data_IF_144607938029
#
_entry.id   IF_144607938029
#
_cell.length_a   1.000
_cell.length_b   1.000
_cell.length_c   1.000
_cell.angle_alpha   90.00
_cell.angle_beta   90.00
_cell.angle_gamma   90.00
#
_symmetry.space_group_name_H-M   'P 1'
#
loop_
_entity.id
_entity.type
_entity.pdbx_description
1 polymer ?
#
# COMPACT_ATOMS: atom_id res chain seq x y z
N UNK A 1 17.93 -21.69 -10.70
CA UNK A 1 17.89 -21.21 -9.55
C UNK A 1 16.90 -19.89 -9.52
N UNK A 2 16.21 -19.36 -7.94
CA UNK A 2 15.29 -18.63 -8.27
C UNK A 2 16.12 -16.79 -8.74
N UNK A 3 17.30 -17.07 -8.32
CA UNK A 3 18.57 -16.06 -9.54
C UNK A 3 18.39 -16.27 -11.00
N UNK A 4 17.83 -17.31 -11.02
CA UNK A 4 18.11 -17.12 -13.03
C UNK A 4 16.48 -17.57 -13.45
N UNK A 5 15.58 -17.90 -12.79
CA UNK A 5 14.23 -17.37 -12.86
C UNK A 5 13.66 -15.75 -13.02
N UNK A 6 14.67 -15.25 -12.35
CA UNK A 6 14.31 -13.76 -11.86
C UNK A 6 12.89 -13.91 -10.66
N UNK A 7 13.09 -14.27 -10.20
CA UNK A 7 11.65 -14.88 -9.79
C UNK A 7 12.03 -14.12 -7.84
N UNK A 8 13.36 -13.32 -7.95
CA UNK A 8 13.71 -12.40 -6.51
C UNK A 8 12.72 -11.37 -6.26
N UNK A 9 11.29 -10.89 -7.09
CA UNK A 9 10.98 -9.89 -6.50
C UNK A 9 9.20 -10.26 -5.99
N UNK A 10 8.67 -9.78 -5.36
CA UNK A 10 7.46 -10.01 -5.62
C UNK A 10 6.55 -9.66 -7.04
N UNK A 11 6.33 -10.78 -7.56
CA UNK A 11 5.53 -10.35 -9.06
C UNK A 11 4.30 -9.91 -8.84
N UNK A 12 3.43 -10.38 -8.38
CA UNK A 12 1.81 -9.90 -8.02
C UNK A 12 1.07 -9.84 -7.02
N UNK A 13 0.65 -9.22 -6.33
CA UNK A 13 -0.27 -9.50 -4.61
C UNK A 13 -1.45 -8.84 -5.15
N UNK A 14 -2.41 -9.51 -5.18
CA UNK A 14 -3.92 -8.88 -5.80
C UNK A 14 -4.24 -8.60 -3.19
N UNK A 15 -5.66 -7.56 -3.64
CA UNK A 15 -5.63 -6.56 -2.48
C UNK A 15 -7.30 -8.11 -2.00
N UNK A 16 -7.40 -8.64 -1.36
CA UNK A 16 -8.75 -9.27 -1.17
C UNK A 16 -9.09 -9.02 0.28
N UNK A 17 -11.10 -8.93 0.55
CA UNK A 17 -11.26 -8.99 1.70
C UNK A 17 -12.04 -10.24 2.02
N UNK A 18 -12.35 -10.56 2.99
CA UNK A 18 -12.79 -11.38 3.76
C UNK A 18 -13.47 -11.31 4.97
N UNK A 19 -14.07 -12.34 5.66
CA UNK A 19 -15.00 -12.52 6.93
C UNK A 19 -14.26 -12.70 7.72
N UNK A 20 -13.61 -12.58 9.37
CA UNK A 20 -13.06 -12.94 10.02
C UNK A 20 -12.90 -14.49 10.30
N UNK A 21 -14.10 -15.09 9.76
CA UNK A 21 -14.20 -16.82 10.07
C UNK A 21 -13.76 -17.10 8.29
N UNK A 22 -12.93 -16.39 8.05
CA UNK A 22 -12.54 -17.18 6.07
C UNK A 22 -13.29 -17.10 4.94
N UNK A 23 -14.92 -16.94 5.39
CA UNK A 23 -16.08 -16.78 4.45
C UNK A 23 -15.78 -15.70 3.87
N UNK A 24 -16.42 -15.63 2.41
CA UNK A 24 -17.08 -14.19 1.41
C UNK A 24 -15.83 -13.95 0.95
N UNK A 25 -14.45 -14.32 0.95
CA UNK A 25 -13.07 -14.16 0.30
C UNK A 25 -13.71 -13.43 -1.04
N UNK A 26 -13.37 -12.65 -1.24
CA UNK A 26 -13.36 -11.50 -2.98
C UNK A 26 -12.33 -10.40 -2.72
N UNK A 27 -11.98 -10.62 -4.36
CA UNK A 27 -11.55 -9.53 -4.93
C UNK A 27 -11.71 -8.28 -4.70
N UNK A 28 -10.36 -7.41 -4.64
CA UNK A 28 -10.75 -6.13 -4.14
C UNK A 28 -10.11 -5.38 -5.52
N UNK A 29 -8.80 -5.81 -5.64
CA UNK A 29 -8.25 -4.72 -6.66
C UNK A 29 -6.68 -6.01 -7.24
N UNK A 30 -6.54 -6.16 -8.71
CA UNK A 30 -5.80 -6.97 -9.64
C UNK A 30 -5.25 -6.35 -10.65
N UNK A 31 -3.95 -5.37 -10.25
CA UNK A 31 -3.80 -4.42 -11.63
C UNK A 31 -2.59 -5.18 -11.89
N UNK A 32 -1.89 -6.18 -11.44
CA UNK A 32 -0.50 -6.61 -12.13
C UNK A 32 0.40 -6.00 -11.51
N UNK A 33 0.72 -5.36 -10.11
CA UNK A 33 1.70 -4.76 -9.48
C UNK A 33 1.48 -5.51 -8.12
N UNK A 34 2.68 -5.24 -7.39
CA UNK A 34 2.57 -5.88 -6.01
C UNK A 34 1.88 -4.93 -5.52
N UNK A 35 0.65 -5.28 -4.24
CA UNK A 35 -0.05 -4.51 -3.67
C UNK A 35 0.13 -5.07 -2.30
N UNK A 36 0.83 -4.59 -1.55
CA UNK A 36 1.07 -4.93 -0.24
C UNK A 36 0.83 -4.00 1.05
N UNK A 37 0.55 -4.22 2.70
CA UNK A 37 0.27 -3.83 3.84
C UNK A 37 -0.64 -3.45 3.70
N UNK A 38 -2.05 -3.74 3.25
CA UNK A 38 -3.62 -3.30 3.51
C UNK A 38 -3.43 -2.47 4.84
N UNK A 39 -4.42 -1.72 4.94
CA UNK A 39 -5.03 -1.38 6.27
C UNK A 39 -6.29 -0.93 6.13
N UNK A 40 -7.20 -1.22 6.67
CA UNK A 40 -8.87 -0.44 6.30
C UNK A 40 -8.66 1.02 7.18
N UNK A 41 -9.75 2.44 6.80
CA UNK A 41 -9.51 3.29 7.22
C UNK A 41 -10.95 3.00 8.14
N UNK A 42 -11.05 3.89 9.17
CA UNK A 42 -11.75 3.70 10.36
C UNK A 42 -13.24 3.86 10.10
N UNK A 43 -13.37 3.87 8.53
CA UNK A 43 -15.08 3.69 8.06
C UNK A 43 -15.35 2.34 7.29
N UNK A 44 -14.41 1.94 7.75
CA UNK A 44 -14.55 -0.12 6.78
C UNK A 44 -14.97 -0.28 5.53
N UNK A 45 -14.76 1.19 4.47
CA UNK A 45 -14.94 0.87 3.02
C UNK A 45 -13.95 1.34 2.72
N UNK A 46 -12.92 1.89 3.29
CA UNK A 46 -11.76 2.20 2.46
C UNK A 46 -10.42 1.45 2.59
N UNK A 47 -9.72 1.15 1.96
CA UNK A 47 -8.30 0.38 2.15
C UNK A 47 -7.13 1.40 1.53
N UNK A 48 -6.47 1.47 2.41
CA UNK A 48 -4.76 1.86 1.87
C UNK A 48 -3.74 0.79 1.62
N UNK A 49 -3.11 1.01 1.17
CA UNK A 49 -2.32 -0.09 0.79
C UNK A 49 -1.06 0.39 0.16
N UNK A 50 0.38 -0.13 0.08
CA UNK A 50 1.80 -0.03 -0.26
C UNK A 50 1.51 -0.81 -1.91
N UNK A 51 2.07 -0.01 -2.79
CA UNK A 51 1.76 -0.64 -4.40
C UNK A 51 2.62 0.13 -4.81
N UNK A 52 3.52 -0.49 -6.34
CA UNK A 52 4.36 -0.33 -6.90
C UNK A 52 3.67 0.20 -8.71
N UNK A 53 2.39 -0.22 -8.81
CA UNK A 53 2.44 -0.04 -9.93
C UNK A 53 2.11 0.90 -10.88
N UNK A 54 2.54 2.47 -10.40
CA UNK A 54 3.14 3.64 -11.22
C UNK A 54 4.58 3.54 -11.49
N UNK A 55 5.81 2.87 -10.50
CA UNK A 55 7.03 2.56 -11.22
C UNK A 55 7.09 1.67 -12.48
N UNK A 56 7.74 2.56 -13.13
CA UNK A 56 8.08 1.14 -14.46
C UNK A 56 9.43 0.09 -14.22
N UNK A 57 9.69 0.10 -12.73
CA UNK A 57 11.45 -0.65 -12.41
C UNK A 57 10.66 -1.74 -11.33
N UNK A 58 9.35 -1.27 -11.17
CA UNK A 58 8.76 -1.77 -10.24
C UNK A 58 9.63 -1.83 -8.70
N UNK A 59 10.56 -1.20 -8.31
CA UNK A 59 11.12 -1.21 -6.98
C UNK A 59 10.12 0.15 -6.34
N UNK A 60 10.01 1.39 -6.45
CA UNK A 60 9.24 2.20 -5.52
C UNK A 60 8.34 2.23 -5.47
N UNK A 61 7.88 1.94 -4.39
CA UNK A 61 6.30 1.93 -4.03
C UNK A 61 5.64 3.06 -3.25
N UNK A 62 4.49 3.49 -3.23
CA UNK A 62 3.55 4.88 -2.85
C UNK A 62 2.17 3.94 -2.42
N UNK A 63 1.51 4.72 -1.20
CA UNK A 63 0.68 4.81 -0.77
C UNK A 63 -0.92 4.84 -1.56
N UNK A 64 -1.48 4.02 -1.74
CA UNK A 64 -3.08 3.94 -2.71
C UNK A 64 -3.97 3.73 -1.88
N UNK A 65 -5.36 4.01 -1.99
CA UNK A 65 -6.19 4.22 -1.47
C UNK A 65 -7.76 3.51 -2.59
N UNK A 66 -7.95 2.77 -2.11
CA UNK A 66 -9.67 2.30 -2.85
C UNK A 66 -10.71 1.76 -2.06
N UNK A 67 -11.76 1.83 -2.65
CA UNK A 67 -13.52 1.14 -1.67
C UNK A 67 -13.11 0.03 -1.94
N UNK A 68 -13.92 -0.17 -0.54
CA UNK A 68 -13.53 -2.20 -0.29
C UNK A 68 -14.32 -3.21 -1.63
N UNK A 69 -15.06 -2.08 -2.01
CA UNK A 69 -15.97 -2.64 -3.67
C UNK A 69 -15.23 -2.47 -4.61
N UNK A 70 -13.80 -2.30 -4.30
CA UNK A 70 -12.54 -2.06 -6.02
C UNK A 70 -12.89 -0.74 -6.47
N UNK A 71 -13.92 0.58 -6.19
CA UNK A 71 -13.85 1.58 -6.95
C UNK A 71 -12.99 2.46 -6.60
N UNK A 72 -13.11 3.82 -7.08
CA UNK A 72 -12.22 4.61 -6.41
C UNK A 72 -10.79 4.69 -6.11
N UNK A 73 -10.27 3.75 -6.59
CA UNK A 73 -8.80 3.68 -7.03
C UNK A 73 -8.18 5.04 -6.90
N UNK A 74 -7.21 5.28 -6.07
CA UNK A 74 -6.40 6.99 -5.81
C UNK A 74 -4.99 6.81 -5.13
N UNK A 75 -3.96 7.50 -6.01
CA UNK A 75 -2.90 7.54 -5.25
C UNK A 75 -2.66 8.46 -4.28
N UNK A 76 -2.36 8.34 -3.16
CA UNK A 76 -2.35 9.08 -1.97
C UNK A 76 -0.68 9.64 -1.62
N UNK A 77 -0.03 9.05 -1.64
CA UNK A 77 1.47 9.46 -2.13
C UNK A 77 2.51 9.65 -3.07
N UNK A 78 3.23 10.73 -3.31
CA UNK A 78 3.84 10.95 -5.16
C UNK A 78 5.48 11.21 -4.89
N UNK A 79 5.92 10.14 -3.95
CA UNK A 79 7.42 10.23 -3.74
C UNK A 79 8.73 9.46 -4.81
N UNK A 80 9.28 10.26 -5.13
CA UNK A 80 10.25 9.24 -5.49
C UNK A 80 11.17 8.23 -4.99
N UNK A 81 10.99 8.15 -4.21
CA UNK A 81 11.28 7.05 -3.06
C UNK A 81 10.12 6.26 -2.59
N UNK A 82 10.80 5.52 -1.70
CA UNK A 82 9.79 4.75 -1.01
C UNK A 82 8.87 5.07 0.01
N UNK A 83 7.41 4.78 0.14
CA UNK A 83 6.70 5.27 1.19
C UNK A 83 5.81 3.53 1.06
N UNK A 84 5.32 3.19 2.39
CA UNK A 84 5.08 1.38 2.62
C UNK A 84 4.47 2.10 4.18
N UNK A 85 3.91 0.79 4.33
CA UNK A 85 2.90 0.41 5.61
C UNK A 85 2.13 1.46 6.06
N UNK A 86 1.08 1.09 5.61
CA UNK A 86 0.24 2.63 6.02
C UNK A 86 -0.60 2.11 7.37
N UNK A 87 -0.83 2.49 8.16
CA UNK A 87 -1.74 2.44 9.63
C UNK A 87 -2.80 3.90 10.09
N UNK A 88 -3.67 3.95 10.07
CA UNK A 88 -5.04 4.69 10.58
C UNK A 88 -5.10 4.99 12.30
N UNK A 89 -5.16 5.94 12.39
CA UNK A 89 -5.22 6.48 13.95
C UNK A 89 -6.61 5.90 14.23
N UNK A 90 -7.32 5.56 15.24
CA UNK A 90 -8.59 4.76 15.27
C UNK A 90 -9.65 5.92 15.03
N UNK A 91 -9.49 7.06 15.22
CA UNK A 91 -10.68 8.18 14.41
C UNK A 91 -10.27 8.85 13.67
N UNK A 92 -9.20 7.85 12.53
CA UNK A 92 -9.06 8.57 11.03
C UNK A 92 -8.41 9.78 11.11
N UNK A 93 -8.07 10.58 11.94
CA UNK A 93 -7.16 11.90 11.83
C UNK A 93 -5.56 11.97 11.45
N UNK A 94 -4.92 10.96 11.36
CA UNK A 94 -3.95 10.55 11.34
C UNK A 94 -3.68 9.43 10.49
N UNK A 95 -2.48 9.07 10.15
CA UNK A 95 -1.59 8.58 8.94
C UNK A 95 -0.39 8.59 9.95
N UNK A 96 -0.06 6.92 10.08
CA UNK A 96 1.40 6.78 10.83
C UNK A 96 1.52 5.64 8.93
N UNK A 97 2.93 6.44 8.50
CA UNK A 97 3.46 4.91 7.11
C UNK A 97 4.87 5.38 7.73
N UNK A 98 6.09 4.67 7.02
CA UNK A 98 7.04 4.60 6.74
C UNK A 98 7.69 5.36 4.95
N UNK A 99 8.56 6.22 5.37
CA UNK A 99 9.74 6.36 3.91
C UNK A 99 10.64 6.99 3.91
N UNK A 100 11.04 6.78 2.93
CA UNK A 100 12.85 7.04 2.86
C UNK A 100 12.83 8.53 2.46
N UNK A 101 11.72 9.36 2.36
CA UNK A 101 11.73 11.13 2.00
C UNK A 101 12.67 11.63 3.36
N UNK A 102 13.40 12.84 2.99
CA UNK A 102 14.33 13.10 3.41
C UNK A 102 15.59 12.35 4.58
N UNK A 103 15.69 12.03 4.02
CA UNK A 103 17.14 11.41 4.85
C UNK A 103 18.31 11.77 4.66
N UNK A 104 18.48 11.57 5.82
CA UNK A 104 20.35 11.59 5.89
C UNK A 104 20.80 10.76 5.10
N UNK A 105 20.73 9.90 4.53
CA UNK A 105 21.46 8.81 3.76
C UNK A 105 20.66 8.26 2.34
N UNK A 106 20.95 7.65 1.42
CA UNK A 106 20.44 7.15 0.27
C UNK A 106 19.49 6.10 1.22
N UNK A 107 18.34 5.34 1.23
CA UNK A 107 17.42 4.55 1.92
C UNK A 107 17.66 3.88 3.00
N UNK A 108 17.38 4.69 4.00
CA UNK A 108 17.21 5.11 5.31
C UNK A 108 15.39 4.80 5.61
N UNK A 109 14.93 4.39 6.67
CA UNK A 109 13.78 4.43 6.48
C UNK A 109 13.14 5.24 7.26
N UNK A 110 12.48 6.17 7.62
CA UNK A 110 11.76 6.46 8.84
C UNK A 110 10.54 6.83 8.73
N UNK A 111 9.97 7.12 10.10
CA UNK A 111 8.25 6.99 9.92
C UNK A 111 7.65 8.40 10.37
N UNK A 112 7.14 8.91 9.56
CA UNK A 112 5.82 9.74 9.30
C UNK A 112 4.66 9.67 9.98
N UNK A 113 4.17 10.70 10.07
CA UNK A 113 2.62 10.97 10.63
C UNK A 113 2.69 12.38 10.27
N UNK A 114 1.46 12.37 9.48
CA UNK A 114 0.93 13.24 8.63
C UNK A 114 -1.25 13.20 9.25
N UNK A 115 -1.59 14.48 9.37
CA UNK A 115 -3.27 14.76 9.40
C UNK A 115 -3.64 14.34 8.04
N UNK A 116 -4.43 13.48 8.27
CA UNK A 116 -5.70 12.93 7.25
C UNK A 116 -6.77 14.14 6.94
N UNK A 117 -6.94 14.33 5.47
CA UNK A 117 -7.98 15.33 5.19
C UNK A 117 -8.55 14.89 3.51
N UNK A 118 -9.90 14.50 4.18
CA UNK A 118 -10.90 13.46 3.09
C UNK A 118 -11.16 14.52 1.90
#
# INVERSE_FOLDING_TARGET
TLLGQQLIRPGQLNIYVMNANGSNKRLVLENGAANFAPYFFPDGERIIFSSNMDDPRGRNFDLYMVNKDGSGLERVTYNETFDGFPMFSPDGRYLAFASNRNNAQPNDTNVFIAEWVD
#
